data_IF_095058042673
#
_entry.id   IF_095058042673
#
_cell.length_a   1.000
_cell.length_b   1.000
_cell.length_c   1.000
_cell.angle_alpha   90.00
_cell.angle_beta   90.00
_cell.angle_gamma   90.00
#
_symmetry.space_group_name_H-M   'P 1'
#
loop_
_entity.id
_entity.type
_entity.pdbx_description
1 polymer ?
#
# COMPACT_ATOMS: atom_id res chain seq x y z
N UNK A 1 9.51 -15.60 -24.08
CA UNK A 1 8.62 -16.65 -23.05
C UNK A 1 8.33 -15.70 -21.98
N UNK A 2 6.91 -14.75 -22.11
CA UNK A 2 6.52 -13.92 -20.94
C UNK A 2 5.85 -14.78 -19.94
N UNK A 3 6.24 -15.07 -18.81
CA UNK A 3 5.98 -15.99 -17.74
C UNK A 3 4.96 -14.84 -17.00
N UNK A 4 3.53 -14.80 -17.58
CA UNK A 4 2.50 -14.07 -16.60
C UNK A 4 1.89 -14.90 -15.47
N UNK A 5 3.25 -14.48 -14.28
CA UNK A 5 2.79 -14.96 -12.54
C UNK A 5 1.64 -14.24 -12.65
N UNK A 6 0.40 -15.37 -12.93
CA UNK A 6 -1.31 -15.22 -12.23
C UNK A 6 -0.62 -14.69 -10.50
N UNK A 7 -0.27 -13.47 -10.11
CA UNK A 7 -0.18 -13.52 -8.43
C UNK A 7 -1.77 -13.77 -8.62
N UNK A 8 -2.11 -15.19 -8.28
CA UNK A 8 -3.08 -15.50 -7.04
C UNK A 8 -2.89 -14.93 -5.44
N UNK A 9 -3.32 -13.32 -5.29
CA UNK A 9 -3.08 -12.89 -4.10
C UNK A 9 -4.17 -13.27 -3.56
N UNK A 10 -4.65 -14.23 -2.84
CA UNK A 10 -5.81 -14.56 -1.68
C UNK A 10 -5.19 -13.53 -0.48
N UNK A 11 -5.54 -12.50 -0.49
CA UNK A 11 -5.36 -11.48 0.44
C UNK A 11 -6.40 -11.21 1.60
N UNK A 12 -5.76 -12.72 2.56
CA UNK A 12 -6.06 -12.50 3.78
C UNK A 12 -5.86 -12.02 4.70
N UNK A 13 -5.31 -10.49 3.98
CA UNK A 13 -5.24 -9.33 5.27
C UNK A 13 -6.13 -8.25 5.12
N UNK A 14 -6.63 -8.18 3.69
CA UNK A 14 -7.65 -7.46 3.31
C UNK A 14 -8.99 -7.87 4.24
N UNK A 15 -9.94 -7.03 4.93
CA UNK A 15 -11.28 -7.10 5.06
C UNK A 15 -11.95 -6.19 4.54
N UNK A 16 -12.20 -5.73 3.55
CA UNK A 16 -13.61 -4.87 3.15
C UNK A 16 -13.06 -4.90 1.60
N UNK A 17 -11.74 -4.05 1.71
CA UNK A 17 -11.12 -3.30 0.15
C UNK A 17 -10.98 -4.61 -0.49
N UNK A 18 -10.74 -4.33 -2.06
CA UNK A 18 -10.40 -5.06 -2.94
C UNK A 18 -8.61 -5.25 -3.25
N UNK A 19 -8.05 -6.06 -3.63
CA UNK A 19 -6.56 -5.88 -3.72
C UNK A 19 -6.34 -4.56 -4.95
N UNK A 20 -7.23 -4.94 -6.17
CA UNK A 20 -7.49 -3.59 -6.85
C UNK A 20 -7.60 -2.54 -6.58
N UNK A 21 -8.27 -2.32 -5.93
CA UNK A 21 -8.85 -0.97 -5.54
C UNK A 21 -7.47 -0.16 -4.28
N UNK A 22 -7.35 -1.38 -3.37
CA UNK A 22 -6.04 -0.62 -2.60
C UNK A 22 -5.06 -0.52 -3.59
N UNK A 23 -4.77 -1.35 -4.89
CA UNK A 23 -3.32 -0.78 -6.11
C UNK A 23 -3.73 0.44 -6.46
N UNK A 24 -4.66 0.70 -6.96
CA UNK A 24 -5.17 1.77 -7.29
C UNK A 24 -4.99 2.97 -6.97
N UNK A 25 -4.86 3.05 -5.42
CA UNK A 25 -4.85 3.92 -4.70
C UNK A 25 -3.84 4.79 -4.61
N UNK A 26 -3.03 3.23 -4.32
CA UNK A 26 -1.42 3.52 -4.38
C UNK A 26 -0.59 4.19 -5.45
N UNK A 27 -0.90 3.50 -6.78
CA UNK A 27 -0.80 4.13 -7.82
C UNK A 27 -1.04 5.64 -8.02
N UNK A 28 -2.35 5.67 -7.90
CA UNK A 28 -2.40 7.22 -7.96
C UNK A 28 -1.80 8.36 -6.92
N UNK A 29 -1.70 7.52 -5.72
CA UNK A 29 -1.26 8.47 -4.91
C UNK A 29 0.53 8.46 -5.82
N UNK A 30 1.10 7.75 -5.91
CA UNK A 30 2.39 7.74 -6.32
C UNK A 30 2.74 8.52 -7.45
N UNK A 31 1.66 8.72 -8.72
CA UNK A 31 1.32 9.28 -10.13
C UNK A 31 1.21 10.42 -9.76
N UNK A 32 0.48 10.96 -8.59
CA UNK A 32 -0.19 12.64 -7.78
C UNK A 32 0.88 13.52 -8.29
N UNK A 33 2.55 13.09 -7.66
CA UNK A 33 3.42 13.61 -6.83
C UNK A 33 2.92 14.88 -5.87
N UNK A 34 1.63 14.24 -5.21
CA UNK A 34 1.60 15.35 -4.09
C UNK A 34 2.14 14.85 -3.17
N UNK A 35 2.55 15.22 -1.95
CA UNK A 35 3.44 15.30 -0.89
C UNK A 35 2.50 15.17 0.16
N UNK A 36 1.72 15.76 0.24
CA UNK A 36 0.77 15.65 1.35
C UNK A 36 -0.27 14.67 1.23
N UNK A 37 -0.70 14.06 0.59
CA UNK A 37 -1.35 12.88 0.23
C UNK A 37 -0.26 11.68 0.31
N UNK A 38 0.74 11.96 -0.02
CA UNK A 38 2.13 11.09 -0.09
C UNK A 38 1.98 10.76 1.71
N UNK A 39 2.50 11.35 2.15
CA UNK A 39 2.74 12.03 3.59
C UNK A 39 1.44 11.48 4.82
N UNK A 40 0.31 11.48 3.85
CA UNK A 40 -0.51 11.08 4.66
C UNK A 40 -0.42 9.74 5.22
N UNK A 41 -0.26 8.96 3.75
CA UNK A 41 0.06 7.51 4.32
C UNK A 41 0.47 7.03 5.17
N UNK A 42 2.08 7.40 5.65
CA UNK A 42 3.05 7.31 6.57
C UNK A 42 2.57 8.44 7.70
N UNK A 43 1.93 9.14 7.77
CA UNK A 43 1.56 10.32 8.98
C UNK A 43 0.36 9.71 9.57
N UNK A 44 -0.72 9.30 8.95
CA UNK A 44 -2.21 8.65 9.04
C UNK A 44 -2.24 7.71 8.79
N UNK A 45 -2.05 6.77 7.71
CA UNK A 45 -3.16 5.39 7.59
C UNK A 45 -1.94 4.05 8.37
N UNK A 46 -0.26 4.09 7.93
CA UNK A 46 0.05 3.44 8.21
C UNK A 46 0.29 2.79 9.76
N UNK A 47 0.07 3.94 10.75
CA UNK A 47 0.28 3.75 12.32
C UNK A 47 -1.71 3.55 12.36
N UNK A 48 -2.65 2.80 11.72
CA UNK A 48 -3.70 2.00 12.10
C UNK A 48 -3.27 0.53 11.86
N UNK A 49 -2.16 0.20 11.26
CA UNK A 49 -1.83 -1.61 10.56
C UNK A 49 -2.01 -1.74 12.37
N UNK A 50 -2.16 -2.47 12.18
CA UNK A 50 -1.75 -4.51 13.18
C UNK A 50 -0.28 -3.96 13.44
N UNK A 51 0.44 -3.61 14.64
CA UNK A 51 1.72 -3.90 14.79
C UNK A 51 2.38 -4.92 13.93
N UNK A 52 1.87 -6.52 13.72
CA UNK A 52 2.54 -7.62 13.18
C UNK A 52 2.56 -7.19 11.16
N UNK A 53 0.96 -6.38 11.08
CA UNK A 53 1.71 -6.02 9.68
C UNK A 53 2.31 -4.68 9.24
N UNK A 54 2.36 -4.03 9.92
CA UNK A 54 3.30 -3.18 10.14
C UNK A 54 4.59 -2.84 9.90
N UNK A 55 5.09 -4.06 11.23
CA UNK A 55 6.57 -4.46 10.94
C UNK A 55 7.14 -4.79 9.70
N UNK A 56 5.82 -6.21 9.05
CA UNK A 56 6.16 -6.80 8.16
C UNK A 56 6.18 -6.41 6.63
N UNK A 57 5.71 -5.04 6.51
CA UNK A 57 5.79 -3.81 5.55
C UNK A 57 6.85 -2.80 6.12
N UNK A 58 7.18 -2.64 6.81
CA UNK A 58 8.71 -2.11 6.86
C UNK A 58 9.92 -2.98 6.19
N UNK A 59 9.34 -4.58 7.12
CA UNK A 59 10.43 -5.40 6.05
C UNK A 59 10.62 -6.01 4.83
N UNK A 60 9.05 -6.02 4.42
CA UNK A 60 9.15 -6.56 2.66
C UNK A 60 9.80 -5.01 1.78
N UNK A 61 9.48 -3.93 2.08
CA UNK A 61 9.37 -2.78 1.64
C UNK A 61 10.83 -2.70 1.75
N UNK A 62 11.63 -3.21 2.59
CA UNK A 62 13.31 -2.86 2.67
C UNK A 62 13.56 -4.15 1.74
N UNK A 63 13.26 -5.53 1.61
CA UNK A 63 13.55 -6.25 1.02
C UNK A 63 12.89 -6.24 -0.71
N UNK A 64 12.16 -5.36 -0.77
CA UNK A 64 11.47 -5.40 -2.45
C UNK A 64 12.76 -3.99 -3.04
N UNK A 65 12.63 -3.32 -2.04
CA UNK A 65 13.62 -1.65 -2.65
C UNK A 65 14.72 -1.47 -1.09
N UNK A 66 15.99 -2.58 -1.92
CA UNK A 66 16.41 -2.34 -0.43
C UNK A 66 17.69 -1.03 -1.31
N UNK A 67 17.50 -0.41 -2.14
CA UNK A 67 18.45 0.60 -2.71
C UNK A 67 17.30 2.36 -2.44
N UNK A 68 16.55 2.52 -2.10
CA UNK A 68 15.41 3.65 -1.59
C UNK A 68 14.43 3.12 -0.59
N UNK A 69 14.21 4.04 0.29
CA UNK A 69 13.15 3.34 1.22
C UNK A 69 11.88 3.78 0.96
N UNK A 70 10.69 3.85 1.40
CA UNK A 70 9.67 4.16 0.70
C UNK A 70 9.21 6.02 0.80
N UNK A 71 9.79 6.18 -0.10
CA UNK A 71 10.04 8.02 -0.18
C UNK A 71 8.73 8.83 -0.49
N UNK A 72 8.25 9.09 -0.07
CA UNK A 72 7.18 10.79 -0.16
C UNK A 72 7.92 11.72 -0.24
N UNK A 73 8.30 12.07 -1.64
CA UNK A 73 9.20 13.50 -2.33
C UNK A 73 8.48 14.14 -3.65
N UNK A 74 7.63 14.95 -3.60
CA UNK A 74 7.23 15.48 -5.15
C UNK A 74 8.33 15.33 -6.65
N UNK A 75 9.26 14.63 -6.33
CA UNK A 75 10.09 14.41 -7.13
C UNK A 75 10.06 13.07 -7.12
N UNK A 76 9.91 12.18 -6.85
CA UNK A 76 10.13 10.34 -7.14
C UNK A 76 8.48 10.21 -6.91
N UNK A 77 8.78 8.83 -7.00
CA UNK A 77 7.13 7.85 -7.07
C UNK A 77 7.52 7.42 -5.41
N UNK A 78 6.35 7.01 -5.11
CA UNK A 78 6.47 5.82 -3.98
C UNK A 78 7.19 5.27 -3.97
N UNK A 79 6.97 4.32 -4.99
CA UNK A 79 7.68 2.81 -5.39
C UNK A 79 8.67 3.54 -6.50
N UNK A 80 9.62 2.92 -6.85
CA UNK A 80 10.73 3.20 -8.58
C UNK A 80 9.62 2.71 -9.52
N UNK A 81 9.45 1.69 -9.13
CA UNK A 81 7.95 1.36 -10.02
C UNK A 81 6.72 0.75 -9.61
N UNK A 82 5.74 0.24 -10.68
CA UNK A 82 4.25 -0.08 -9.92
C UNK A 82 4.58 -1.41 -9.67
N UNK A 83 5.51 -2.39 -9.96
CA UNK A 83 5.80 -3.88 -9.85
C UNK A 83 5.95 -4.05 -8.20
N UNK A 84 6.57 -2.53 -7.60
CA UNK A 84 7.43 -3.34 -5.96
C UNK A 84 5.96 -3.43 -5.11
N UNK A 85 4.99 -2.27 -5.46
CA UNK A 85 3.67 -2.35 -4.21
C UNK A 85 3.30 -3.68 -4.39
N UNK A 86 2.81 -4.45 -5.45
CA UNK A 86 2.33 -5.92 -5.10
C UNK A 86 3.34 -7.28 -4.67
N UNK A 87 5.03 -6.66 -5.31
CA UNK A 87 5.40 -7.35 -4.47
C UNK A 87 5.91 -7.41 -2.89
N UNK A 88 5.69 -6.08 -2.50
CA UNK A 88 5.55 -6.09 -0.80
C UNK A 88 4.51 -6.41 -0.46
N UNK A 89 2.96 -6.17 -0.84
CA UNK A 89 1.71 -7.20 -0.36
C UNK A 89 1.96 -8.19 -0.29
N UNK A 90 2.88 -8.79 -1.41
CA UNK A 90 2.49 -10.05 -1.43
C UNK A 90 3.53 -10.96 -0.19
N UNK A 91 4.59 -10.39 -0.24
CA UNK A 91 5.67 -10.77 0.97
C UNK A 91 4.80 -10.36 2.78
N UNK A 92 4.54 -9.50 2.14
CA UNK A 92 3.48 -9.10 3.39
C UNK A 92 2.17 -10.39 3.75
N UNK A 93 1.45 -10.53 2.75
CA UNK A 93 0.62 -11.62 3.07
C UNK A 93 1.26 -13.18 3.54
N UNK A 94 3.30 -13.61 2.82
CA UNK A 94 3.19 -14.55 2.97
C UNK A 94 3.96 -14.62 4.49
N UNK A 95 3.86 -13.44 4.96
CA UNK A 95 4.88 -13.35 6.63
C UNK A 95 3.32 -13.11 7.45
N UNK A 96 2.54 -12.74 7.20
CA UNK A 96 1.65 -12.33 8.11
C UNK A 96 -0.30 -13.31 7.67
N UNK A 97 0.44 -14.52 8.26
CA UNK A 97 -0.66 -15.92 8.03
C UNK A 97 -1.68 -15.91 8.08
N UNK A 98 -2.32 -14.49 9.73
CA UNK A 98 -3.62 -14.62 9.55
C UNK A 98 -4.02 -13.11 10.25
N UNK A 99 -5.19 -12.85 10.36
CA UNK A 99 -5.22 -11.70 11.70
C UNK A 99 -6.31 -12.08 12.87
N UNK A 100 -5.83 -11.89 13.91
CA UNK A 100 -7.24 -12.05 14.92
C UNK A 100 -8.29 -10.71 14.59
N UNK A 101 -9.30 -10.84 15.07
CA UNK A 101 -10.60 -9.81 15.20
C UNK A 101 -10.70 -8.55 15.20
N UNK A 102 -9.34 -8.07 16.66
CA UNK A 102 -9.28 -6.81 17.13
C UNK A 102 -7.97 -6.80 15.58
N UNK A 103 -7.44 -7.31 14.81
CA UNK A 103 -6.75 -6.82 14.07
C UNK A 103 -7.09 -6.43 12.95
N UNK A 104 -8.13 -7.02 12.02
CA UNK A 104 -9.36 -7.30 11.38
C UNK A 104 -9.99 -5.82 11.52
N UNK A 105 -10.16 -5.33 12.95
CA UNK A 105 -10.95 -4.19 12.87
C UNK A 105 -9.71 -2.82 12.39
N UNK A 106 -8.70 -3.32 12.84
CA UNK A 106 -7.33 -2.06 12.64
C UNK A 106 -7.52 -2.11 11.44
N UNK A 107 -7.19 -3.41 10.63
CA UNK A 107 -6.73 -3.31 8.82
C UNK A 107 -7.95 -2.58 8.72
N UNK A 108 -8.81 -2.59 9.38
CA UNK A 108 -10.16 -1.94 8.58
C UNK A 108 -10.50 -0.01 8.23
N UNK A 109 -9.60 0.16 10.05
CA UNK A 109 -9.36 1.30 9.72
C UNK A 109 -8.39 2.13 9.13
N UNK A 110 -6.83 1.01 8.67
CA UNK A 110 -6.52 1.22 7.60
C UNK A 110 -6.79 1.63 6.28
N UNK A 111 -7.77 0.50 6.19
CA UNK A 111 -8.42 0.65 4.83
C UNK A 111 -8.80 1.74 4.12
N UNK A 112 -10.25 2.27 5.33
CA UNK A 112 -10.72 3.51 5.43
C UNK A 112 -10.40 4.38 4.87
N UNK A 113 -8.45 4.54 5.69
CA UNK A 113 -8.21 5.92 5.58
C UNK A 113 -7.83 5.68 4.30
N UNK A 114 -7.17 4.93 3.60
CA UNK A 114 -6.26 4.36 2.34
C UNK A 114 -7.67 4.76 1.06
N UNK A 115 -8.61 4.70 1.44
CA UNK A 115 -9.40 5.04 0.75
C UNK A 115 -10.09 6.00 0.48
N UNK A 116 -10.35 6.88 1.70
CA UNK A 116 -10.31 8.21 2.39
C UNK A 116 -9.05 9.10 1.30
N UNK A 117 -7.98 9.03 0.97
CA UNK A 117 -6.94 9.14 0.50
C UNK A 117 -6.77 8.95 -1.22
N UNK A 118 -7.33 7.72 -1.21
CA UNK A 118 -7.66 7.47 -2.48
C UNK A 118 -8.90 7.99 -3.19
N UNK A 119 -9.81 8.44 -2.60
CA UNK A 119 -10.76 9.34 -3.05
C UNK A 119 -10.28 10.89 -3.52
N UNK A 120 -9.60 11.55 -2.24
CA UNK A 120 -8.97 13.02 -2.10
C UNK A 120 -7.82 12.60 -3.61
N UNK A 121 -7.16 11.98 -3.97
CA UNK A 121 -6.45 11.61 -5.47
C UNK A 121 -7.41 11.54 -6.24
N UNK A 122 -8.21 10.42 -6.39
CA UNK A 122 -8.82 10.38 -7.71
C UNK A 122 -9.46 11.99 -8.07
N UNK A 123 -9.50 12.78 -6.91
CA UNK A 123 -10.55 14.45 -7.20
C UNK A 123 -9.52 15.38 -7.36
N UNK A 124 -8.23 14.96 -7.13
CA UNK A 124 -7.29 16.26 -7.85
C UNK A 124 -7.42 16.65 -9.09
N UNK A 125 -7.58 18.15 -9.58
CA UNK A 125 -7.60 18.41 -11.01
C UNK A 125 -6.51 17.83 -12.16
N UNK A 126 -7.09 16.61 -13.22
CA UNK A 126 -6.34 15.72 -13.43
C UNK A 126 -5.22 17.38 -14.58
N UNK A 127 -4.22 17.59 -14.43
CA UNK A 127 -3.90 18.91 -15.13
C UNK A 127 -3.47 17.95 -15.96
N UNK A 128 -3.72 18.46 -17.43
CA UNK A 128 -3.30 19.05 -18.65
C UNK A 128 -1.94 18.36 -18.89
#
# INVERSE_FOLDING_TARGET
MALLTCYETKAELLVSLKYEELEEIFICISHSKNQTLCNEIKLNCDFKLPKKVFDADQACDKEQNPDQNKICNCKTNLYPSDDIFPKVFQCINDRVNSLTDDEKKQMKKFEDCVSALGKACKALPKNQ
#
